data_IF_404143845604
#
_entry.id   IF_404143845604
#
_cell.length_a   1.000
_cell.length_b   1.000
_cell.length_c   1.000
_cell.angle_alpha   90.00
_cell.angle_beta   90.00
_cell.angle_gamma   90.00
#
_symmetry.space_group_name_H-M   'P 1'
#
loop_
_entity.id
_entity.type
_entity.pdbx_description
1 polymer ?
#
# COMPACT_ATOMS: atom_id res chain seq x y z
N UNK A 1 -4.71 5.42 1.03
CA UNK A 1 -4.26 4.83 -0.11
C UNK A 1 -5.32 5.14 -1.05
N UNK A 2 -5.47 5.65 -2.48
CA UNK A 2 -6.80 5.28 -3.00
C UNK A 2 -6.53 4.87 -4.57
N UNK A 3 -7.44 3.94 -5.02
CA UNK A 3 -7.45 3.13 -5.88
C UNK A 3 -8.28 2.95 -7.04
N UNK A 4 -7.95 3.47 -8.20
CA UNK A 4 -8.98 3.61 -9.22
C UNK A 4 -9.55 3.00 -10.07
N UNK A 5 -9.31 1.71 -10.13
CA UNK A 5 -9.60 0.07 -11.00
C UNK A 5 -10.43 -1.03 -9.71
N UNK A 6 -10.36 -1.50 -10.42
CA UNK A 6 -11.08 -3.40 -9.56
C UNK A 6 -9.91 -3.44 -8.16
N UNK A 7 -10.68 -3.37 -7.22
CA UNK A 7 -10.08 -3.18 -5.77
C UNK A 7 -9.19 -4.76 -5.71
N UNK A 8 -9.38 -5.75 -6.20
CA UNK A 8 -8.92 -6.86 -5.86
C UNK A 8 -7.46 -6.86 -7.15
N UNK A 9 -7.58 -6.77 -7.88
CA UNK A 9 -6.91 -6.59 -8.87
C UNK A 9 -5.68 -5.75 -8.68
N UNK A 10 -6.05 -4.52 -8.08
CA UNK A 10 -4.96 -3.20 -8.07
C UNK A 10 -4.44 -3.59 -6.66
N UNK A 11 -4.84 -4.56 -6.06
CA UNK A 11 -4.13 -4.44 -4.18
C UNK A 11 -3.38 -6.29 -4.84
N UNK A 12 -3.46 -6.94 -5.76
CA UNK A 12 -3.41 -8.31 -4.92
C UNK A 12 -2.40 -8.89 -6.61
N UNK A 13 -3.07 -8.17 -7.42
CA UNK A 13 -1.92 -8.62 -8.78
C UNK A 13 -0.35 -8.60 -8.49
N UNK A 14 -0.13 -9.63 -8.99
CA UNK A 14 2.04 -9.88 -9.02
C UNK A 14 2.05 -9.28 -10.64
N UNK A 15 3.01 -8.28 -10.41
CA UNK A 15 3.21 -7.67 -12.11
C UNK A 15 4.77 -7.58 -11.12
N UNK A 16 5.65 -7.22 -12.55
CA UNK A 16 6.90 -6.53 -12.19
C UNK A 16 7.05 -5.72 -12.34
N UNK A 17 8.35 -5.03 -12.07
CA UNK A 17 8.21 -3.74 -12.65
C UNK A 17 7.15 -2.27 -11.68
N UNK A 18 6.44 -2.51 -10.94
CA UNK A 18 6.06 -1.49 -9.59
C UNK A 18 6.72 -1.39 -8.03
N UNK A 19 6.75 0.03 -8.05
CA UNK A 19 7.18 0.34 -6.64
C UNK A 19 6.59 1.27 -6.30
N UNK A 20 6.67 1.23 -4.98
CA UNK A 20 6.09 1.71 -3.94
C UNK A 20 6.97 3.17 -3.64
N UNK A 21 6.76 4.47 -3.80
CA UNK A 21 7.80 5.32 -3.30
C UNK A 21 7.45 6.71 -2.03
N UNK A 22 7.70 6.90 -1.23
CA UNK A 22 7.52 7.92 -0.56
C UNK A 22 8.32 9.10 -0.74
N UNK A 23 7.82 9.91 -1.43
CA UNK A 23 8.77 11.00 -0.91
C UNK A 23 8.29 12.65 -0.54
N UNK A 24 9.34 13.75 -0.13
CA UNK A 24 8.77 14.84 0.60
C UNK A 24 8.30 15.96 -0.50
N UNK A 25 9.26 15.52 -1.51
CA UNK A 25 8.74 16.81 -2.82
C UNK A 25 8.53 15.79 -3.61
N UNK A 26 7.56 16.15 -4.73
CA UNK A 26 6.67 15.55 -5.91
C UNK A 26 7.79 15.66 -6.88
N UNK A 27 8.50 17.21 -6.76
CA UNK A 27 9.47 17.55 -8.11
C UNK A 27 10.54 16.56 -8.18
N UNK A 28 11.14 15.48 -7.21
CA UNK A 28 12.32 14.37 -6.92
C UNK A 28 11.64 13.32 -7.61
N UNK A 29 9.95 13.67 -8.35
CA UNK A 29 9.50 12.57 -9.25
C UNK A 29 9.72 13.36 -11.00
N UNK A 30 10.09 14.01 -11.05
CA UNK A 30 10.44 14.93 -12.53
C UNK A 30 10.82 14.29 -13.68
N UNK A 31 9.59 14.20 -14.78
CA UNK A 31 10.53 12.86 -15.95
C UNK A 31 10.00 11.50 -15.65
N UNK A 32 9.64 10.81 -14.78
CA UNK A 32 9.29 9.59 -13.93
C UNK A 32 8.07 9.55 -14.25
N UNK A 33 7.25 8.30 -15.16
CA UNK A 33 5.96 7.97 -15.07
C UNK A 33 5.50 7.55 -13.79
N UNK A 34 4.80 8.16 -12.87
CA UNK A 34 4.04 7.41 -11.63
C UNK A 34 2.60 7.98 -11.30
N UNK A 35 1.96 7.31 -10.24
CA UNK A 35 0.92 7.48 -9.87
C UNK A 35 0.66 7.87 -8.72
N UNK A 36 0.49 9.12 -8.05
CA UNK A 36 0.10 9.13 -6.20
C UNK A 36 -1.13 8.73 -6.64
N UNK A 37 -0.83 7.63 -5.15
CA UNK A 37 -1.72 6.95 -4.46
C UNK A 37 -1.98 6.84 -2.95
N UNK A 38 -1.38 8.05 -2.44
CA UNK A 38 -1.44 8.34 -0.98
C UNK A 38 -0.71 9.12 -0.69
N UNK A 39 -0.65 9.64 0.65
CA UNK A 39 0.45 9.62 1.81
C UNK A 39 1.05 9.25 2.60
N UNK A 40 2.07 9.07 3.21
CA UNK A 40 2.60 8.57 4.36
C UNK A 40 2.34 9.19 5.73
N UNK A 41 1.90 8.41 6.78
CA UNK A 41 2.21 8.95 7.82
C UNK A 41 0.79 8.70 9.25
N UNK A 42 0.41 9.20 10.42
CA UNK A 42 -0.80 8.62 11.16
C UNK A 42 -0.31 7.37 11.55
N UNK A 43 -1.21 7.02 12.02
CA UNK A 43 -0.97 5.39 13.21
C UNK A 43 -1.76 4.36 12.65
N UNK A 44 -2.76 4.56 11.48
CA UNK A 44 -2.84 2.91 10.55
C UNK A 44 -3.31 2.91 9.05
N UNK A 45 -2.64 1.95 8.13
CA UNK A 45 -3.43 1.88 6.75
C UNK A 45 -4.81 2.09 6.74
N UNK A 46 -4.84 2.90 6.02
CA UNK A 46 -6.24 3.42 5.36
C UNK A 46 -6.08 3.15 3.73
N UNK A 47 -6.96 2.62 3.76
CA UNK A 47 -7.27 2.00 1.65
C UNK A 47 -8.75 2.63 1.69
N UNK A 48 -8.73 3.08 0.49
CA UNK A 48 -10.04 3.87 -0.01
C UNK A 48 -10.41 3.71 -1.25
N UNK A 49 -11.50 3.37 -1.85
CA UNK A 49 -12.19 2.72 -2.58
C UNK A 49 -13.77 2.56 -2.81
N UNK A 50 -13.74 3.64 -4.12
CA UNK A 50 -15.22 3.66 -4.74
C UNK A 50 -16.22 4.72 -3.27
N UNK A 51 -15.77 5.43 -2.27
CA UNK A 51 -16.22 5.41 -1.77
C UNK A 51 -16.66 5.24 -0.20
N UNK A 52 -15.92 3.88 0.30
CA UNK A 52 -15.61 3.51 1.17
C UNK A 52 -14.55 3.53 1.45
N UNK A 53 -13.83 2.89 3.16
CA UNK A 53 -12.54 2.57 3.04
C UNK A 53 -12.00 1.49 4.16
N UNK A 54 -11.66 0.75 3.96
CA UNK A 54 -10.82 0.02 5.31
C UNK A 54 -9.51 0.21 5.88
N UNK A 55 -9.86 0.07 7.05
CA UNK A 55 -8.67 0.60 8.31
C UNK A 55 -8.08 -0.68 8.61
N UNK A 56 -6.61 -0.60 8.60
CA UNK A 56 -6.48 -1.82 9.38
C UNK A 56 -5.78 -1.12 10.23
N UNK A 57 -5.37 -1.54 11.34
CA UNK A 57 -4.70 -0.73 12.55
C UNK A 57 -3.33 -2.08 12.51
N UNK A 58 -2.44 -0.53 13.21
CA UNK A 58 -0.96 -1.64 12.94
C UNK A 58 -0.53 -3.15 13.79
N UNK A 59 -1.62 -3.13 14.59
CA UNK A 59 -1.61 -4.71 15.55
C UNK A 59 -2.13 -5.41 14.67
N UNK A 60 -3.32 -5.20 14.04
CA UNK A 60 -3.85 -6.70 13.29
C UNK A 60 -3.05 -7.12 11.74
N UNK A 61 -2.07 -5.85 11.21
CA UNK A 61 -0.72 -6.28 10.67
C UNK A 61 -0.10 -7.08 11.02
N UNK A 62 0.27 -6.49 12.36
CA UNK A 62 1.03 -7.62 13.04
C UNK A 62 0.79 -8.99 13.41
N UNK A 63 -0.37 -8.29 13.70
CA UNK A 63 -0.87 -10.46 14.02
C UNK A 63 -0.56 -11.15 13.05
N UNK A 64 -1.25 -10.60 11.84
CA UNK A 64 -1.67 -11.16 10.53
C UNK A 64 -0.28 -11.53 10.05
N UNK A 65 1.19 -10.99 9.55
CA UNK A 65 2.15 -11.19 9.28
C UNK A 65 2.85 -12.23 10.43
N UNK A 66 2.44 -11.99 12.08
CA UNK A 66 3.44 -13.06 12.59
C UNK A 66 3.01 -14.40 12.46
N UNK A 67 1.90 -14.99 11.99
CA UNK A 67 1.22 -15.88 12.23
C UNK A 67 1.61 -17.44 11.06
N UNK A 68 1.70 -16.56 9.98
CA UNK A 68 2.45 -17.94 8.95
C UNK A 68 3.92 -17.43 8.95
N UNK A 69 4.32 -16.70 8.76
CA UNK A 69 5.65 -15.92 8.50
C UNK A 69 6.91 -16.40 9.53
N UNK A 70 6.43 -16.98 10.90
CA UNK A 70 7.62 -17.69 11.27
C UNK A 70 8.05 -19.12 10.99
N UNK A 71 7.75 -20.02 9.87
CA UNK A 71 8.10 -21.38 9.36
C UNK A 71 8.69 -21.35 8.49
N UNK A 72 8.95 -19.69 8.31
CA UNK A 72 10.18 -19.50 6.83
C UNK A 72 11.06 -18.60 7.01
N UNK A 73 11.38 -18.48 8.52
CA UNK A 73 12.67 -18.03 8.46
C UNK A 73 13.97 -19.18 9.53
N UNK A 74 13.85 -19.92 7.71
CA UNK A 74 15.39 -20.86 7.59
C UNK A 74 16.18 -20.37 6.78
#
# INVERSE_FOLDING_TARGET
VALAGDPLEELFSETCGRFLLAVRDEAALAGVKHRIIGTVGGDTLTIRLEGESIVIPPEELDAALSTTTRTMRY
#
